data_IF_204894231250
#
_entry.id   IF_204894231250
#
_cell.length_a   1.000
_cell.length_b   1.000
_cell.length_c   1.000
_cell.angle_alpha   90.00
_cell.angle_beta   90.00
_cell.angle_gamma   90.00
#
_symmetry.space_group_name_H-M   'P 1'
#
loop_
_entity.id
_entity.type
_entity.pdbx_description
1 polymer ?
#
# COMPACT_ATOMS: atom_id res chain seq x y z
N UNK A 1 70.29 39.16 -41.43
CA UNK A 1 69.10 39.48 -41.24
C UNK A 1 68.84 38.30 -40.81
N UNK A 2 68.68 37.80 -39.18
CA UNK A 2 68.66 36.83 -38.68
C UNK A 2 66.86 37.00 -37.86
N UNK A 3 65.95 36.41 -38.16
CA UNK A 3 64.84 36.18 -38.12
C UNK A 3 64.62 35.55 -36.20
N UNK A 4 64.64 35.68 -35.63
CA UNK A 4 64.32 35.37 -34.01
C UNK A 4 63.14 34.63 -33.71
N UNK A 5 62.35 33.64 -33.69
CA UNK A 5 61.18 33.06 -33.20
C UNK A 5 60.25 33.52 -31.89
N UNK A 6 59.91 33.87 -31.26
CA UNK A 6 59.55 33.32 -29.94
C UNK A 6 59.08 32.42 -29.53
N UNK A 7 59.58 31.96 -28.16
CA UNK A 7 59.15 31.07 -27.28
C UNK A 7 58.10 31.40 -25.93
N UNK A 8 57.03 30.34 -26.70
CA UNK A 8 55.77 30.43 -25.84
C UNK A 8 55.82 29.56 -24.60
N UNK A 9 55.94 30.32 -23.45
CA UNK A 9 56.05 30.00 -22.10
C UNK A 9 54.02 29.23 -21.85
N UNK A 10 54.52 27.70 -21.77
CA UNK A 10 53.44 27.44 -21.93
C UNK A 10 53.09 27.29 -20.41
N UNK A 11 51.67 27.91 -19.55
CA UNK A 11 51.40 28.00 -18.22
C UNK A 11 51.13 26.43 -17.88
N UNK A 12 51.17 25.90 -17.32
CA UNK A 12 51.14 24.30 -16.77
C UNK A 12 50.03 25.03 -15.28
N UNK A 13 48.60 24.32 -15.35
CA UNK A 13 47.72 24.81 -15.04
C UNK A 13 47.47 23.44 -13.87
N UNK A 14 48.23 22.88 -12.69
CA UNK A 14 47.96 22.45 -12.29
C UNK A 14 46.31 22.27 -11.51
N UNK A 15 45.81 21.51 -11.95
CA UNK A 15 44.09 21.28 -11.31
C UNK A 15 44.31 20.19 -10.14
N UNK A 16 44.56 20.55 -8.92
CA UNK A 16 44.30 19.71 -7.80
C UNK A 16 43.19 19.46 -7.68
N UNK A 17 42.22 18.41 -7.75
CA UNK A 17 41.19 17.96 -7.27
C UNK A 17 41.25 16.85 -6.16
N UNK A 18 40.80 18.04 -5.27
CA UNK A 18 40.65 17.15 -3.92
C UNK A 18 39.15 16.59 -4.05
N UNK A 19 39.76 15.06 -4.39
CA UNK A 19 38.82 14.31 -3.91
C UNK A 19 38.98 14.18 -2.57
N UNK A 20 37.60 14.83 -1.96
CA UNK A 20 36.30 14.81 -0.56
C UNK A 20 36.05 13.62 -0.56
N UNK A 21 36.82 12.38 0.03
CA UNK A 21 36.23 10.93 -0.09
C UNK A 21 35.22 11.38 1.12
N UNK A 22 33.69 10.76 0.41
CA UNK A 22 32.59 11.05 1.53
C UNK A 22 32.83 9.86 1.87
N UNK A 23 33.60 9.46 3.37
CA UNK A 23 33.55 8.41 4.06
C UNK A 23 32.30 7.77 4.74
N UNK A 24 31.21 6.97 3.73
CA UNK A 24 30.38 6.40 4.63
C UNK A 24 30.48 5.99 5.76
N UNK A 25 30.16 6.61 7.14
CA UNK A 25 30.07 6.63 7.94
C UNK A 25 29.26 4.80 7.89
N UNK A 26 30.08 4.14 8.58
CA UNK A 26 29.62 2.39 8.85
C UNK A 26 28.15 2.57 9.60
N UNK A 27 27.32 2.29 9.36
CA UNK A 27 26.15 2.02 9.59
C UNK A 27 26.04 1.22 10.96
N UNK A 28 25.51 1.81 12.03
CA UNK A 28 25.40 1.09 13.21
C UNK A 28 24.09 0.71 13.43
N UNK A 29 24.31 -0.44 14.48
CA UNK A 29 22.75 -1.33 14.76
C UNK A 29 22.28 -0.56 16.54
N UNK A 30 21.69 -0.68 16.84
CA UNK A 30 20.69 0.07 17.76
C UNK A 30 19.68 -1.35 18.14
N UNK A 31 19.63 -1.75 19.70
CA UNK A 31 18.93 -2.79 20.01
C UNK A 31 17.97 -2.27 21.15
N UNK A 32 16.38 -2.82 20.55
CA UNK A 32 15.52 -2.07 21.36
C UNK A 32 14.58 -3.70 22.04
N UNK A 33 14.10 -3.48 23.51
CA UNK A 33 13.70 -3.98 24.60
C UNK A 33 12.79 -3.59 24.91
N UNK A 34 11.35 -3.84 24.63
CA UNK A 34 10.91 -3.19 25.37
C UNK A 34 10.05 -3.51 27.27
N UNK A 35 10.95 -4.94 27.18
CA UNK A 35 10.63 -6.23 28.37
C UNK A 35 11.44 -5.40 29.55
N UNK A 36 12.89 -5.68 28.96
CA UNK A 36 14.07 -5.64 29.57
C UNK A 36 14.70 -5.11 29.61
N UNK A 37 14.35 -3.81 28.26
CA UNK A 37 15.64 -2.68 27.97
C UNK A 37 15.13 -1.30 29.08
N UNK A 38 16.54 -0.72 29.17
CA UNK A 38 16.62 0.83 29.72
C UNK A 38 16.98 2.07 28.90
N UNK A 39 16.12 2.67 28.87
CA UNK A 39 16.93 3.84 28.09
C UNK A 39 17.60 4.85 28.62
N UNK A 40 17.79 4.19 29.71
CA UNK A 40 19.36 4.75 30.67
C UNK A 40 20.63 3.99 29.75
N UNK A 41 20.02 3.14 28.98
CA UNK A 41 21.24 2.24 28.13
C UNK A 41 22.43 3.37 27.25
N UNK A 42 22.74 2.38 26.30
CA UNK A 42 23.34 2.98 25.47
C UNK A 42 22.71 2.20 23.93
N UNK A 43 22.08 1.50 23.91
CA UNK A 43 21.26 1.07 22.51
C UNK A 43 22.63 -0.65 21.98
N UNK A 44 23.83 -0.48 22.26
CA UNK A 44 24.84 -1.00 21.25
C UNK A 44 24.81 -2.41 21.27
N UNK A 45 23.92 -2.92 22.03
CA UNK A 45 24.08 -4.73 22.42
C UNK A 45 22.55 -5.03 22.90
N UNK A 46 22.85 -6.10 22.49
CA UNK A 46 20.97 -7.07 22.68
C UNK A 46 20.88 -6.15 24.17
N UNK A 47 22.50 -7.01 25.45
CA UNK A 47 22.61 -6.60 26.68
C UNK A 47 22.67 -5.33 27.53
N UNK A 48 22.52 -4.51 26.14
CA UNK A 48 22.08 -2.96 26.59
C UNK A 48 21.20 -2.40 26.23
N UNK A 49 20.30 -3.21 25.27
CA UNK A 49 19.25 -2.27 24.83
C UNK A 49 18.28 -1.40 25.24
N UNK A 50 17.97 -0.24 24.46
CA UNK A 50 17.32 0.66 24.68
C UNK A 50 15.33 -0.10 25.00
N UNK A 51 14.92 0.51 25.95
CA UNK A 51 13.10 0.15 26.08
C UNK A 51 12.39 0.44 25.06
N UNK A 52 12.72 2.27 24.41
CA UNK A 52 11.44 2.42 23.97
C UNK A 52 12.15 2.60 22.14
N UNK A 53 11.50 2.74 21.26
CA UNK A 53 12.37 2.82 19.97
C UNK A 53 12.37 3.84 19.53
N UNK A 54 11.51 5.35 19.99
CA UNK A 54 11.88 6.25 19.61
C UNK A 54 13.56 6.72 20.65
N UNK A 55 13.42 6.23 22.08
CA UNK A 55 15.24 6.11 22.12
C UNK A 55 16.39 6.07 21.36
N UNK A 56 16.04 4.93 20.77
CA UNK A 56 16.77 4.43 19.73
C UNK A 56 16.81 5.14 18.89
N UNK A 57 15.86 5.44 18.11
CA UNK A 57 15.59 6.33 16.82
C UNK A 57 16.91 8.36 17.10
N UNK A 58 16.45 8.44 18.65
CA UNK A 58 16.74 9.92 19.06
C UNK A 58 18.59 9.61 18.83
N UNK A 59 19.39 8.50 19.03
CA UNK A 59 20.65 8.05 19.09
C UNK A 59 21.44 7.72 17.82
N UNK A 60 20.20 7.20 16.64
CA UNK A 60 20.70 7.10 15.11
C UNK A 60 21.38 8.08 14.50
N UNK A 61 21.96 7.69 13.14
CA UNK A 61 22.31 8.33 12.05
C UNK A 61 21.93 7.90 10.90
N UNK A 62 21.37 8.44 9.82
CA UNK A 62 20.83 8.37 8.66
C UNK A 62 21.76 7.27 8.17
N UNK A 63 21.06 5.86 7.68
CA UNK A 63 21.56 4.31 7.10
C UNK A 63 21.89 3.85 8.54
N UNK A 64 21.69 3.70 9.55
CA UNK A 64 21.41 3.07 10.75
C UNK A 64 20.23 2.16 10.84
N UNK A 65 20.96 1.01 11.46
CA UNK A 65 19.26 -0.19 11.64
C UNK A 65 19.03 0.21 13.01
N UNK A 66 17.70 -0.35 13.31
CA UNK A 66 17.21 -0.36 14.77
C UNK A 66 16.26 -2.18 14.73
N UNK A 67 17.13 -3.18 15.68
CA UNK A 67 16.51 -4.11 15.79
C UNK A 67 15.62 -3.87 17.27
N UNK A 68 14.14 -4.59 16.98
CA UNK A 68 13.30 -4.09 18.02
C UNK A 68 12.48 -5.41 18.40
N UNK A 69 13.14 -6.01 19.43
CA UNK A 69 12.35 -6.98 19.84
C UNK A 69 11.02 -7.42 20.25
N UNK A 70 10.20 -8.59 20.49
CA UNK A 70 8.92 -8.82 20.51
C UNK A 70 8.21 -8.36 22.10
N UNK A 71 7.50 -6.93 22.14
CA UNK A 71 7.18 -6.60 23.14
C UNK A 71 6.15 -5.77 21.91
N UNK A 72 4.86 -5.02 23.05
CA UNK A 72 4.46 -3.64 22.43
C UNK A 72 4.60 -2.39 23.20
N UNK A 73 4.72 -2.00 21.98
CA UNK A 73 5.50 -0.44 22.24
C UNK A 73 4.64 0.59 22.24
N UNK A 74 4.34 0.93 23.31
CA UNK A 74 3.32 2.20 23.26
C UNK A 74 3.70 3.59 22.90
N UNK A 75 4.27 3.89 21.51
CA UNK A 75 4.88 4.49 21.13
C UNK A 75 4.14 5.55 19.84
N UNK A 76 4.42 6.81 19.58
CA UNK A 76 4.20 7.45 18.46
C UNK A 76 5.65 8.23 17.95
N UNK A 77 5.93 7.72 16.60
CA UNK A 77 7.35 7.32 16.43
C UNK A 77 7.12 8.94 15.54
N UNK A 78 8.25 9.70 15.09
CA UNK A 78 8.72 10.81 14.09
C UNK A 78 9.95 10.07 13.65
N UNK A 79 10.25 9.97 12.47
CA UNK A 79 11.59 9.74 11.77
C UNK A 79 11.82 10.82 11.10
N UNK A 80 12.98 11.38 11.02
CA UNK A 80 13.36 12.06 9.91
C UNK A 80 14.36 11.85 9.57
N UNK A 81 15.25 10.69 9.82
CA UNK A 81 16.48 10.41 9.26
C UNK A 81 16.13 8.85 8.39
N UNK A 82 16.94 8.21 7.62
CA UNK A 82 16.85 7.08 6.49
C UNK A 82 17.24 6.37 7.63
N UNK A 83 16.01 5.40 8.18
CA UNK A 83 16.62 3.95 9.27
C UNK A 83 16.09 3.09 8.69
N UNK A 84 16.54 1.80 9.15
CA UNK A 84 15.60 0.64 8.70
C UNK A 84 15.26 0.21 10.26
N UNK A 85 14.48 -0.62 10.68
CA UNK A 85 13.44 -0.56 11.89
C UNK A 85 12.76 -2.24 11.16
N UNK A 86 13.61 -3.19 12.21
CA UNK A 86 12.96 -4.69 12.00
C UNK A 86 12.70 -5.26 13.63
N UNK A 87 11.09 -5.22 13.24
CA UNK A 87 10.76 -5.99 14.45
C UNK A 87 11.21 -7.83 14.36
N UNK A 88 11.13 -8.40 15.46
CA UNK A 88 11.11 -10.27 15.63
C UNK A 88 10.03 -10.80 14.77
N UNK A 89 9.18 -10.03 14.54
CA UNK A 89 7.89 -10.54 13.72
C UNK A 89 6.45 -9.83 13.91
N UNK A 90 5.91 -9.39 12.88
CA UNK A 90 4.31 -8.95 12.82
C UNK A 90 3.65 -9.05 13.96
N UNK A 91 3.30 -10.49 14.25
CA UNK A 91 2.14 -10.55 15.06
C UNK A 91 2.95 -10.25 17.05
N UNK A 92 3.93 -9.97 16.86
CA UNK A 92 4.40 -10.35 17.90
C UNK A 92 5.92 -8.97 18.45
N UNK A 93 6.08 -7.88 17.60
CA UNK A 93 6.70 -6.60 17.55
C UNK A 93 5.53 -5.89 17.62
N UNK A 94 4.56 -4.95 17.85
CA UNK A 94 3.75 -4.03 18.28
C UNK A 94 3.96 -2.40 18.47
N UNK A 95 3.77 -1.82 17.76
CA UNK A 95 3.88 -0.50 17.73
C UNK A 95 2.50 0.00 17.91
N UNK A 96 2.12 0.64 19.19
CA UNK A 96 0.78 0.77 19.51
C UNK A 96 0.38 2.43 19.71
N UNK A 97 -0.27 3.39 18.81
CA UNK A 97 -0.20 4.41 18.79
C UNK A 97 -1.42 5.15 20.18
N UNK A 98 -2.15 4.03 20.54
CA UNK A 98 -2.98 4.66 21.60
C UNK A 98 -4.32 5.35 21.26
N UNK A 99 -4.32 5.71 20.28
CA UNK A 99 -5.30 5.89 19.74
C UNK A 99 -5.22 7.92 19.57
N UNK A 100 -4.37 8.42 20.15
CA UNK A 100 -3.88 9.84 20.19
C UNK A 100 -3.23 10.25 19.25
N UNK A 101 -2.28 9.97 18.74
CA UNK A 101 -1.96 10.50 17.27
C UNK A 101 -1.60 9.44 16.02
N UNK A 102 -1.22 9.95 15.09
CA UNK A 102 -0.70 9.18 13.83
C UNK A 102 0.66 8.18 14.55
N UNK A 103 1.06 6.97 14.26
CA UNK A 103 1.99 5.74 15.41
C UNK A 103 3.16 6.23 14.16
N UNK A 104 3.38 6.72 13.50
CA UNK A 104 4.46 6.50 12.40
C UNK A 104 4.52 7.59 11.31
N UNK A 105 5.38 8.75 11.55
CA UNK A 105 5.33 9.74 10.86
C UNK A 105 6.57 10.29 10.48
N UNK A 106 6.97 10.04 8.68
CA UNK A 106 7.71 10.79 8.52
C UNK A 106 7.81 11.68 7.49
N UNK A 107 8.31 12.80 7.84
CA UNK A 107 8.22 14.14 7.39
C UNK A 107 9.05 14.60 5.94
N UNK A 108 10.14 14.15 6.18
CA UNK A 108 11.46 14.71 5.25
C UNK A 108 11.39 13.98 4.23
N UNK A 109 11.07 14.34 2.89
CA UNK A 109 10.93 13.98 1.80
C UNK A 109 12.47 12.98 1.24
N UNK A 110 13.28 13.83 1.72
CA UNK A 110 15.05 12.51 1.31
C UNK A 110 15.19 11.95 2.75
N UNK A 111 14.49 11.30 3.54
CA UNK A 111 14.11 10.29 4.33
C UNK A 111 13.88 8.86 3.70
N UNK A 112 14.76 7.92 3.78
CA UNK A 112 14.32 6.53 3.26
C UNK A 112 14.51 5.66 4.47
N UNK A 113 12.93 5.06 4.47
CA UNK A 113 12.68 4.34 5.96
C UNK A 113 12.21 3.05 5.50
N UNK A 114 12.89 2.42 6.05
CA UNK A 114 12.40 0.63 5.99
C UNK A 114 11.49 0.39 7.02
N UNK A 115 10.74 -0.28 7.39
CA UNK A 115 10.39 -1.24 8.04
C UNK A 115 9.43 -2.24 8.23
N UNK A 116 9.93 -3.27 8.76
CA UNK A 116 10.02 -4.60 8.54
C UNK A 116 9.31 -5.48 9.71
N UNK A 117 8.90 -6.51 9.51
CA UNK A 117 8.62 -7.63 10.36
C UNK A 117 7.65 -7.11 11.71
N UNK A 118 6.62 -5.82 11.63
CA UNK A 118 6.33 -5.72 12.89
C UNK A 118 4.97 -5.21 12.76
N UNK A 119 3.92 -4.65 13.24
CA UNK A 119 2.52 -4.14 13.46
C UNK A 119 2.37 -2.53 13.63
N UNK A 120 2.33 -1.84 13.15
CA UNK A 120 1.98 -0.60 13.73
C UNK A 120 0.12 -0.79 13.77
N UNK A 121 -0.52 -0.10 14.70
CA UNK A 121 -1.80 0.14 15.06
C UNK A 121 -2.26 1.17 16.30
N UNK A 122 -3.57 1.08 15.80
CA UNK A 122 -4.42 2.00 16.95
C UNK A 122 -3.73 3.55 16.71
N UNK A 123 -3.53 4.00 15.44
CA UNK A 123 -3.37 5.45 15.35
C UNK A 123 -4.46 6.51 15.24
N UNK A 124 -4.08 7.60 15.15
CA UNK A 124 -4.85 8.51 15.34
C UNK A 124 -4.68 9.82 14.24
N UNK A 125 -5.09 9.81 12.95
CA UNK A 125 -4.75 11.06 12.51
C UNK A 125 -5.45 12.53 12.32
N UNK A 126 -5.70 13.04 13.20
CA UNK A 126 -5.95 14.25 13.62
C UNK A 126 -5.61 15.66 12.73
N UNK A 127 -4.60 15.63 12.47
CA UNK A 127 -4.15 16.58 11.75
C UNK A 127 -3.27 16.50 10.84
N UNK A 128 -3.07 15.46 10.32
CA UNK A 128 -2.68 15.23 8.51
C UNK A 128 -2.90 13.96 7.70
N UNK A 129 -3.51 13.21 8.19
CA UNK A 129 -4.22 12.00 7.78
C UNK A 129 -3.35 11.03 7.91
N UNK A 130 -3.55 9.68 7.51
CA UNK A 130 -2.36 8.41 8.40
C UNK A 130 -2.89 8.30 9.47
N UNK A 131 -3.55 7.59 10.03
CA UNK A 131 -3.67 7.13 11.49
C UNK A 131 -2.47 6.24 12.04
N UNK A 132 -2.28 5.24 11.16
CA UNK A 132 -0.89 4.55 11.48
C UNK A 132 0.27 4.95 10.89
N UNK A 133 0.10 5.44 9.57
CA UNK A 133 1.48 5.86 8.79
C UNK A 133 0.98 7.53 7.79
N UNK A 134 1.96 8.67 8.40
CA UNK A 134 2.30 9.11 7.74
C UNK A 134 3.13 9.51 6.78
N UNK A 135 3.29 9.24 5.81
CA UNK A 135 4.68 9.33 4.85
C UNK A 135 4.62 10.47 3.70
N UNK A 136 5.77 11.26 4.17
CA UNK A 136 5.98 12.38 2.94
C UNK A 136 7.54 11.90 2.17
N UNK A 137 7.93 11.02 2.98
CA UNK A 137 9.57 10.30 2.35
C UNK A 137 9.45 9.11 1.18
N UNK A 138 10.61 8.37 1.46
CA UNK A 138 10.46 7.06 0.64
C UNK A 138 10.17 5.99 1.76
N UNK A 139 9.18 5.67 1.60
CA UNK A 139 8.71 4.29 2.52
C UNK A 139 9.06 2.92 1.96
N UNK A 140 9.66 1.74 2.81
CA UNK A 140 9.28 0.63 2.79
C UNK A 140 9.27 -0.42 4.19
N UNK A 141 7.56 -0.73 2.79
CA UNK A 141 7.08 -1.84 4.18
C UNK A 141 6.95 -3.25 3.66
N UNK A 142 8.03 -3.89 5.08
CA UNK A 142 7.67 -5.63 4.09
C UNK A 142 7.75 -6.31 5.44
N UNK A 143 6.70 -7.54 5.44
CA UNK A 143 6.09 -8.29 6.32
C UNK A 143 5.48 -7.54 7.59
N UNK A 144 4.95 -6.71 7.09
CA UNK A 144 4.38 -5.33 8.34
C UNK A 144 2.88 -5.58 8.35
N UNK A 145 2.44 -5.38 9.31
CA UNK A 145 0.37 -4.70 9.54
C UNK A 145 0.22 -3.60 9.71
N UNK A 146 -0.13 -2.99 9.28
CA UNK A 146 -0.73 -1.13 9.62
C UNK A 146 -2.61 -1.86 9.60
N UNK A 147 -3.11 -1.53 10.95
CA UNK A 147 -4.60 -2.21 11.06
C UNK A 147 -5.05 -1.30 12.33
N UNK A 148 -6.18 -0.97 12.56
CA UNK A 148 -7.16 -0.56 13.25
C UNK A 148 -7.03 0.96 13.85
N UNK A 149 -6.48 1.72 12.96
CA UNK A 149 -6.12 3.15 12.81
C UNK A 149 -7.19 3.95 12.38
N UNK A 150 -7.09 4.89 12.71
CA UNK A 150 -8.17 6.01 12.35
C UNK A 150 -7.75 7.69 11.30
N UNK A 151 -8.64 8.48 10.97
CA UNK A 151 -8.06 9.50 10.10
C UNK A 151 -9.30 10.10 9.96
N UNK A 152 -9.43 11.40 10.62
CA UNK A 152 -10.29 12.41 9.75
C UNK A 152 -9.68 13.46 8.90
N UNK A 153 -8.94 12.67 8.06
CA UNK A 153 -8.05 13.88 6.92
C UNK A 153 -7.79 12.56 5.60
N UNK A 154 -8.26 11.61 5.38
CA UNK A 154 -7.76 10.99 4.74
C UNK A 154 -6.72 9.47 5.34
N UNK A 155 -6.40 8.42 4.36
CA UNK A 155 -5.65 7.19 5.11
C UNK A 155 -5.41 6.82 6.55
N UNK A 156 -7.03 6.47 6.76
CA UNK A 156 -7.13 5.91 8.07
C UNK A 156 -6.06 5.20 8.60
N UNK A 157 -5.60 4.00 7.72
CA UNK A 157 -3.99 3.67 8.04
C UNK A 157 -3.07 4.33 7.40
N UNK A 158 -2.94 4.57 6.06
CA UNK A 158 -1.58 5.02 5.75
C UNK A 158 -2.13 6.19 4.79
N UNK A 159 -1.50 7.76 5.01
CA UNK A 159 -1.12 8.31 3.75
C UNK A 159 -0.10 8.65 3.32
N UNK A 160 0.12 8.57 2.60
CA UNK A 160 1.20 8.43 1.52
C UNK A 160 1.33 9.53 0.49
N UNK A 161 2.23 11.05 0.38
CA UNK A 161 2.55 12.18 -0.05
C UNK A 161 3.76 11.62 -0.59
N UNK A 162 4.52 10.75 -0.59
CA UNK A 162 5.95 10.66 -1.19
C UNK A 162 5.77 8.88 -1.91
N UNK A 163 7.00 8.15 -1.81
CA UNK A 163 7.12 6.86 -2.24
C UNK A 163 6.58 5.85 -1.02
N UNK A 164 5.79 4.80 -1.24
CA UNK A 164 5.17 3.89 -0.62
C UNK A 164 5.71 2.37 -1.68
N UNK A 165 6.82 1.77 -1.21
CA UNK A 165 6.49 0.21 -2.00
C UNK A 165 6.47 -0.63 -0.26
N UNK A 166 5.15 -1.66 -1.03
CA UNK A 166 4.60 -2.57 0.32
C UNK A 166 4.88 -3.81 -0.55
N UNK A 167 5.38 -4.79 0.24
CA UNK A 167 5.43 -6.19 0.01
C UNK A 167 5.09 -6.87 1.28
N UNK A 168 4.55 -8.50 1.07
CA UNK A 168 3.82 -9.01 2.13
C UNK A 168 3.72 -8.35 3.29
N UNK A 169 2.35 -7.18 3.12
CA UNK A 169 1.96 -6.47 4.03
C UNK A 169 0.68 -5.99 4.27
N UNK A 170 0.18 -6.50 5.03
CA UNK A 170 -1.30 -6.25 5.22
C UNK A 170 -1.62 -4.92 6.08
N UNK A 171 -2.79 -4.14 5.24
CA UNK A 171 -3.65 -3.00 5.50
C UNK A 171 -4.97 -3.35 6.16
N UNK A 172 -5.11 -3.22 7.12
CA UNK A 172 -6.87 -4.12 7.92
C UNK A 172 -7.05 -3.31 8.84
N UNK A 173 -9.07 -3.39 8.38
CA UNK A 173 -8.98 -2.44 9.63
C UNK A 173 -9.14 -1.07 9.99
N UNK A 174 -8.80 -0.35 8.93
CA UNK A 174 -8.62 1.53 9.15
C UNK A 174 -9.92 1.50 9.39
N UNK A 175 -9.80 3.26 9.41
CA UNK A 175 -11.26 3.67 8.99
C UNK A 175 -10.70 5.48 8.50
N UNK A 176 -11.60 6.17 7.73
CA UNK A 176 -11.47 7.34 7.76
C UNK A 176 -13.10 7.86 8.70
N UNK A 177 -13.67 8.28 9.03
CA UNK A 177 -14.63 9.03 9.55
C UNK A 177 -14.71 10.55 9.56
N UNK A 178 -15.45 11.36 8.76
CA UNK A 178 -15.19 12.78 8.78
C UNK A 178 -16.43 13.42 9.43
N UNK A 179 -15.72 13.59 10.95
CA UNK A 179 -16.66 14.38 11.91
C UNK A 179 -16.11 16.18 11.63
N UNK A 180 -15.56 16.88 10.93
CA UNK A 180 -14.99 18.26 11.48
C UNK A 180 -14.49 18.84 9.90
N UNK A 181 -14.00 17.99 8.96
CA UNK A 181 -13.34 19.09 7.95
C UNK A 181 -13.66 18.52 6.43
N UNK A 182 -14.01 19.12 5.52
CA UNK A 182 -14.10 18.75 4.53
C UNK A 182 -13.54 17.86 3.32
N UNK A 183 -12.09 17.59 4.41
CA UNK A 183 -11.04 16.21 2.99
C UNK A 183 -11.52 15.17 3.81
N UNK A 184 -12.17 14.74 4.26
CA UNK A 184 -12.54 12.80 5.21
C UNK A 184 -13.28 12.54 4.24
N UNK A 185 -12.98 11.22 5.13
CA UNK A 185 -14.10 10.01 3.97
C UNK A 185 -12.77 9.50 2.84
N UNK A 186 -11.89 9.75 2.73
CA UNK A 186 -11.35 9.06 1.81
C UNK A 186 -9.75 7.87 2.29
N UNK A 187 -9.64 6.89 1.61
CA UNK A 187 -8.57 5.90 2.04
C UNK A 187 -8.80 5.63 3.05
N UNK A 188 -9.74 4.68 3.72
CA UNK A 188 -10.17 4.45 4.71
C UNK A 188 -8.49 2.89 5.26
N UNK A 189 -8.27 2.13 4.05
CA UNK A 189 -6.79 1.93 3.90
C UNK A 189 -5.91 2.91 3.86
N UNK A 190 -5.49 3.36 2.66
CA UNK A 190 -4.41 4.01 1.95
C UNK A 190 -5.17 5.29 1.10
N UNK A 191 -4.81 6.33 1.32
CA UNK A 191 -4.88 7.59 0.69
C UNK A 191 -3.39 7.55 0.16
N UNK A 192 -3.64 7.65 -1.29
CA UNK A 192 -2.30 8.05 -2.13
C UNK A 192 -2.21 9.15 -3.00
N UNK A 193 -1.34 10.07 -2.80
CA UNK A 193 -1.01 11.31 -3.49
C UNK A 193 0.26 11.30 -3.97
N UNK A 194 0.94 10.27 -3.81
CA UNK A 194 2.34 10.12 -4.42
C UNK A 194 2.63 8.86 -4.95
N UNK A 195 3.34 7.97 -5.11
CA UNK A 195 3.67 6.94 -5.80
C UNK A 195 3.81 5.63 -4.94
N UNK A 196 2.65 4.51 -5.33
CA UNK A 196 2.24 3.63 -4.81
C UNK A 196 2.72 2.25 -5.20
N UNK A 197 3.49 1.25 -4.44
CA UNK A 197 3.26 0.04 -4.67
C UNK A 197 3.03 -1.33 -4.15
N UNK A 198 2.12 -1.82 -4.60
CA UNK A 198 1.41 -2.93 -3.45
C UNK A 198 2.03 -4.50 -3.96
N UNK A 199 2.58 -5.19 -4.07
CA UNK A 199 3.09 -6.26 -3.72
C UNK A 199 2.64 -7.77 -3.53
N UNK A 200 2.22 -8.73 -3.36
CA UNK A 200 2.39 -9.83 -2.55
C UNK A 200 1.61 -9.66 -1.21
N UNK A 201 0.75 -8.45 -1.52
CA UNK A 201 -0.55 -7.43 0.02
C UNK A 201 -1.75 -7.96 -0.11
N UNK A 202 -1.89 -7.73 1.09
CA UNK A 202 -3.51 -7.57 0.95
C UNK A 202 -3.89 -6.10 1.93
N UNK A 203 -5.10 -5.59 1.58
CA UNK A 203 -5.45 -4.54 1.80
C UNK A 203 -6.96 -4.76 2.31
N UNK A 204 -7.54 -5.06 3.09
CA UNK A 204 -8.72 -5.43 3.35
C UNK A 204 -9.41 -5.06 4.85
N UNK A 205 -10.76 -5.19 4.85
CA UNK A 205 -11.90 -4.44 5.85
C UNK A 205 -11.69 -3.39 6.00
N UNK A 206 -11.47 -2.36 5.46
CA UNK A 206 -11.03 -0.96 5.44
C UNK A 206 -12.21 -0.23 5.28
N UNK A 207 -12.75 0.72 5.70
CA UNK A 207 -13.79 1.38 5.99
C UNK A 207 -13.87 3.01 5.56
N UNK A 208 -14.45 3.33 5.04
CA UNK A 208 -14.52 4.92 4.74
C UNK A 208 -16.50 5.49 5.02
N UNK A 209 -16.75 6.04 6.07
CA UNK A 209 -17.70 6.45 6.31
C UNK A 209 -17.90 8.11 6.33
N UNK A 210 -18.86 8.94 6.23
CA UNK A 210 -19.35 10.14 6.37
C UNK A 210 -20.37 10.45 6.66
N UNK A 211 -21.03 11.52 7.27
CA UNK A 211 -22.03 11.75 7.97
C UNK A 211 -22.80 13.14 7.36
N UNK A 212 -22.16 13.89 6.62
CA UNK A 212 -21.92 15.31 6.08
C UNK A 212 -21.98 15.74 4.66
N UNK A 213 -22.56 16.64 4.08
CA UNK A 213 -23.47 17.22 3.04
C UNK A 213 -22.53 17.23 1.61
N UNK A 214 -21.44 17.32 1.56
CA UNK A 214 -20.20 18.04 0.90
C UNK A 214 -19.90 17.34 -0.12
N UNK A 215 -19.48 16.30 0.41
CA UNK A 215 -18.70 15.17 -0.60
C UNK A 215 -18.73 13.54 -0.39
N UNK A 216 -18.48 12.78 -1.22
CA UNK A 216 -18.94 11.61 -1.14
C UNK A 216 -17.49 10.75 -0.76
N UNK A 217 -17.62 9.74 -0.03
CA UNK A 217 -16.63 9.10 0.67
C UNK A 217 -16.14 7.92 -0.47
N UNK A 218 -14.85 7.87 -0.54
CA UNK A 218 -14.48 7.00 -1.83
C UNK A 218 -12.80 6.27 -1.35
N UNK A 219 -12.72 5.59 -2.04
CA UNK A 219 -11.74 4.40 -2.04
C UNK A 219 -11.44 3.87 -0.56
N UNK A 220 -12.66 2.57 -0.11
CA UNK A 220 -12.27 2.30 1.01
C UNK A 220 -11.12 1.36 1.18
N UNK A 221 -10.46 1.20 0.67
CA UNK A 221 -9.28 0.10 0.45
C UNK A 221 -8.29 0.86 0.18
N UNK A 222 -8.44 1.74 -1.28
CA UNK A 222 -7.58 2.33 -1.73
C UNK A 222 -8.23 3.63 -2.32
N UNK A 223 -7.82 5.21 -2.09
CA UNK A 223 -7.86 5.94 -2.74
C UNK A 223 -6.84 6.71 -3.26
N UNK A 224 -6.68 6.52 -4.98
CA UNK A 224 -5.62 7.38 -5.13
C UNK A 224 -5.59 8.41 -6.33
N UNK A 225 -5.20 9.78 -6.30
CA UNK A 225 -4.73 10.29 -6.62
C UNK A 225 -3.40 10.90 -7.82
N UNK A 226 -2.39 10.05 -7.79
CA UNK A 226 -1.07 9.98 -8.23
C UNK A 226 -1.09 8.34 -8.85
N UNK A 227 0.22 8.01 -8.97
CA UNK A 227 0.55 6.71 -9.59
C UNK A 227 0.39 5.48 -8.66
N UNK A 228 -0.25 4.51 -8.84
CA UNK A 228 -0.56 3.19 -7.99
C UNK A 228 -0.10 2.01 -9.07
N UNK A 229 0.13 1.14 -8.38
CA UNK A 229 0.71 -0.14 -9.28
C UNK A 229 0.64 -1.13 -8.39
N UNK A 230 -0.28 -2.65 -8.52
CA UNK A 230 -0.76 -3.55 -7.62
C UNK A 230 -0.53 -4.63 -7.80
N UNK A 231 0.43 -5.81 -7.93
CA UNK A 231 1.01 -6.87 -8.16
C UNK A 231 0.95 -7.68 -7.63
N UNK A 232 -0.05 -9.20 -7.79
CA UNK A 232 0.17 -10.82 -6.95
C UNK A 232 -0.44 -10.21 -5.50
N UNK A 233 -1.73 -9.43 -5.73
CA UNK A 233 -2.55 -9.03 -3.95
C UNK A 233 -3.72 -8.82 -4.34
N UNK A 234 -4.59 -8.82 -2.80
CA UNK A 234 -5.84 -9.08 -3.07
C UNK A 234 -6.32 -7.94 -1.80
N UNK A 235 -7.52 -7.00 -2.82
CA UNK A 235 -8.41 -6.26 -1.81
C UNK A 235 -9.54 -6.93 -1.66
N UNK A 236 -10.28 -6.61 -0.37
CA UNK A 236 -11.22 -7.46 -0.11
C UNK A 236 -11.99 -6.94 0.92
N UNK A 237 -13.06 -6.86 0.81
CA UNK A 237 -14.09 -6.88 1.84
C UNK A 237 -13.87 -5.41 2.19
N UNK A 238 -13.62 -4.31 1.41
CA UNK A 238 -13.25 -2.84 1.90
C UNK A 238 -14.65 -2.15 1.62
N UNK A 239 -14.98 -1.17 2.44
CA UNK A 239 -16.70 -0.73 2.52
C UNK A 239 -16.13 0.92 2.01
N UNK A 240 -16.27 1.28 1.46
CA UNK A 240 -17.09 2.71 1.29
C UNK A 240 -19.00 2.67 1.61
N UNK A 241 -18.88 3.75 2.71
CA UNK A 241 -20.62 3.53 3.07
C UNK A 241 -21.02 5.10 3.79
N UNK A 242 -21.78 5.75 2.63
CA UNK A 242 -22.56 6.81 3.48
C UNK A 242 -23.76 6.95 3.59
N UNK A 243 -24.28 7.74 4.35
CA UNK A 243 -25.63 7.96 4.72
C UNK A 243 -26.44 9.55 4.34
N UNK A 244 -27.46 8.90 4.40
CA UNK A 244 -28.32 10.45 3.69
C UNK A 244 -28.20 11.55 4.74
N UNK A 245 -27.81 13.07 4.73
CA UNK A 245 -27.81 13.63 2.64
C UNK A 245 -26.84 13.80 2.27
N UNK A 246 -26.08 12.86 2.45
CA UNK A 246 -24.51 12.86 2.15
C UNK A 246 -24.83 12.21 0.56
N UNK A 247 -23.54 12.80 -0.66
CA UNK A 247 -24.00 11.74 -1.75
C UNK A 247 -23.29 10.88 -1.73
N UNK A 248 -23.66 10.06 -2.61
CA UNK A 248 -23.39 8.08 -2.89
C UNK A 248 -22.02 7.91 -3.03
N UNK A 249 -21.01 6.86 -2.24
CA UNK A 249 -20.18 6.79 -1.95
C UNK A 249 -19.09 6.40 -3.01
N UNK A 250 -17.87 5.89 -3.41
CA UNK A 250 -17.48 5.50 -3.89
C UNK A 250 -16.14 4.52 -4.41
N UNK A 251 -16.04 4.09 -4.76
CA UNK A 251 -14.86 2.39 -4.64
C UNK A 251 -14.57 2.25 -3.74
N UNK A 252 -15.32 0.57 -2.79
CA UNK A 252 -15.28 0.01 -2.01
C UNK A 252 -13.30 -0.35 -2.22
N UNK A 253 -13.15 -1.14 -3.15
CA UNK A 253 -11.88 -1.30 -3.09
C UNK A 253 -10.99 -0.79 -3.59
N UNK A 254 -10.95 0.09 -4.05
CA UNK A 254 -10.26 1.54 -5.06
C UNK A 254 -10.91 2.42 -5.89
N UNK A 255 -10.65 3.86 -5.32
CA UNK A 255 -10.85 4.65 -5.96
C UNK A 255 -10.22 5.61 -6.63
N UNK A 256 -10.14 6.12 -7.79
CA UNK A 256 -8.76 6.70 -9.00
C UNK A 256 -9.79 7.80 -9.31
N UNK A 257 -9.17 8.86 -9.13
CA UNK A 257 -9.98 10.03 -9.26
C UNK A 257 -8.76 11.00 -10.26
N UNK A 258 -8.01 10.99 -10.20
CA UNK A 258 -6.87 11.74 -10.95
C UNK A 258 -5.62 11.10 -11.30
N UNK A 259 -5.70 9.73 -10.46
CA UNK A 259 -4.01 9.00 -10.76
C UNK A 259 -4.41 8.55 -12.06
N UNK A 260 -2.90 7.43 -12.17
CA UNK A 260 -2.66 6.39 -12.95
C UNK A 260 -2.50 4.92 -12.01
N UNK A 261 -3.56 3.83 -12.43
CA UNK A 261 -3.56 2.91 -11.59
C UNK A 261 -3.40 1.63 -12.92
N UNK A 262 -2.24 0.58 -12.51
CA UNK A 262 -2.22 -0.70 -12.43
C UNK A 262 -2.10 -1.85 -12.00
N UNK A 263 -3.21 -2.93 -12.61
CA UNK A 263 -3.62 -3.96 -11.56
C UNK A 263 -3.34 -4.90 -12.63
N UNK A 264 -2.14 -5.96 -11.82
CA UNK A 264 -1.46 -7.22 -12.58
C UNK A 264 -1.79 -8.45 -11.17
N UNK A 265 -2.08 -9.90 -11.95
CA UNK A 265 -2.30 -10.67 -11.20
C UNK A 265 -2.72 -10.53 -9.89
N UNK A 266 -4.23 -9.66 -9.69
CA UNK A 266 -4.63 -9.03 -8.41
C UNK A 266 -6.25 -9.77 -8.12
N UNK A 267 -6.75 -9.48 -7.47
CA UNK A 267 -8.06 -10.25 -7.00
C UNK A 267 -8.49 -8.53 -6.14
N UNK A 268 -9.98 -8.35 -6.74
CA UNK A 268 -10.50 -7.27 -6.32
C UNK A 268 -11.57 -7.67 -5.83
N UNK A 269 -11.93 -8.22 -5.34
CA UNK A 269 -13.45 -8.94 -4.30
C UNK A 269 -14.24 -8.76 -2.99
N UNK A 270 -15.44 -8.72 -3.27
CA UNK A 270 -16.26 -8.83 -1.81
C UNK A 270 -15.97 -7.15 -1.32
N UNK A 271 -15.86 -6.05 -1.86
CA UNK A 271 -15.27 -4.81 -1.69
C UNK A 271 -16.72 -3.87 -1.86
N UNK A 272 -17.42 -2.74 -1.37
CA UNK A 272 -18.70 -2.69 -1.09
C UNK A 272 -18.92 -1.29 -1.69
N UNK A 273 -19.51 -0.35 -2.06
CA UNK A 273 -19.72 1.36 -1.96
C UNK A 273 -21.22 1.00 -2.22
N UNK A 274 -21.86 1.35 -0.36
CA UNK A 274 -23.12 1.29 0.06
C UNK A 274 -23.68 2.57 -0.03
N UNK A 275 -24.82 3.59 -0.03
CA UNK A 275 -25.41 4.83 0.42
C UNK A 275 -27.04 3.97 1.12
N UNK A 276 -26.90 4.25 2.82
CA UNK A 276 -27.94 4.39 3.31
C UNK A 276 -28.95 5.95 2.95
N UNK A 277 -29.71 5.65 3.11
CA UNK A 277 -31.29 6.46 2.74
C UNK A 277 -32.54 6.07 4.06
N UNK A 278 -33.21 7.26 4.13
CA UNK A 278 -34.18 6.65 4.85
C UNK A 278 -35.51 5.55 4.16
N UNK A 279 -35.36 5.44 2.85
CA UNK A 279 -35.59 4.68 2.33
C UNK A 279 -35.78 3.31 2.37
N UNK A 280 -34.21 3.00 2.58
CA UNK A 280 -33.08 1.75 2.61
C UNK A 280 -31.97 1.93 2.14
N UNK A 281 -31.37 0.53 2.24
CA UNK A 281 -29.87 1.12 1.50
C UNK A 281 -29.92 0.78 0.32
N UNK A 282 -28.97 1.07 -0.43
CA UNK A 282 -28.78 1.20 -2.64
C UNK A 282 -27.08 0.82 -2.26
N UNK A 283 -26.75 0.18 -3.25
CA UNK A 283 -25.43 0.26 -4.08
C UNK A 283 -24.95 1.00 -4.43
N UNK A 284 -23.62 1.61 -4.52
CA UNK A 284 -23.64 2.97 -5.32
C UNK A 284 -22.33 2.36 -5.77
N UNK A 285 -21.60 3.26 -6.45
CA UNK A 285 -20.95 3.46 -7.55
C UNK A 285 -19.68 2.48 -7.44
N UNK A 286 -19.07 1.85 -8.35
CA UNK A 286 -17.85 0.57 -8.36
C UNK A 286 -17.55 0.68 -7.08
N UNK A 287 -18.10 -0.70 -6.42
CA UNK A 287 -17.78 -0.90 -5.17
C UNK A 287 -16.11 -1.93 -4.96
N UNK A 288 -16.45 -2.77 -6.30
CA UNK A 288 -15.05 -2.79 -6.39
C UNK A 288 -13.60 -2.12 -7.19
N UNK A 289 -13.81 -1.32 -8.39
CA UNK A 289 -13.22 -0.24 -8.67
C UNK A 289 -14.01 1.12 -9.33
N UNK A 290 -13.61 2.57 -9.06
CA UNK A 290 -14.36 3.39 -9.33
C UNK A 290 -12.96 4.37 -10.36
N UNK A 291 -13.59 4.55 -11.25
CA UNK A 291 -12.69 5.32 -11.69
C UNK A 291 -13.29 6.99 -12.34
N UNK A 292 -12.58 7.63 -11.91
CA UNK A 292 -13.28 8.76 -12.90
C UNK A 292 -11.75 9.82 -13.31
N UNK A 293 -10.60 9.34 -13.28
CA UNK A 293 -9.14 9.62 -14.14
C UNK A 293 -9.61 9.58 -15.60
N UNK A 294 -9.33 10.61 -16.00
CA UNK A 294 -8.95 10.65 -17.48
C UNK A 294 -8.12 9.52 -18.02
N UNK A 295 -7.10 9.18 -17.25
CA UNK A 295 -6.45 7.93 -17.49
C UNK A 295 -7.44 6.78 -16.85
N UNK A 296 -7.61 5.76 -17.20
CA UNK A 296 -8.38 4.55 -17.43
C UNK A 296 -7.31 3.71 -16.46
N UNK A 297 -8.07 2.95 -15.51
CA UNK A 297 -6.96 2.03 -14.88
C UNK A 297 -6.65 1.01 -15.72
N UNK A 298 -4.90 0.35 -15.55
CA UNK A 298 -5.02 -1.02 -16.67
C UNK A 298 -4.98 -2.20 -15.57
N UNK A 299 -5.74 -3.05 -16.46
CA UNK A 299 -5.94 -4.60 -15.86
C UNK A 299 -5.08 -5.66 -16.77
N UNK A 300 -4.58 -6.58 -16.39
CA UNK A 300 -3.83 -7.77 -16.87
C UNK A 300 -3.88 -8.87 -15.78
N UNK A 301 -4.47 -9.89 -16.41
CA UNK A 301 -4.34 -11.25 -15.53
C UNK A 301 -5.39 -11.42 -14.08
N UNK A 302 -6.04 -10.30 -13.74
CA UNK A 302 -7.25 -10.00 -12.68
C UNK A 302 -8.41 -10.55 -12.79
N UNK A 303 -8.59 -10.73 -11.44
CA UNK A 303 -10.16 -10.71 -10.71
C UNK A 303 -10.48 -9.33 -10.61
N UNK A 304 -11.67 -9.07 -11.10
CA UNK A 304 -12.53 -7.87 -10.05
C UNK A 304 -14.20 -8.60 -10.41
N UNK A 305 -14.50 -9.09 -8.64
CA UNK A 305 -15.85 -10.01 -8.43
C UNK A 305 -16.65 -9.58 -7.38
N UNK A 306 -17.89 -10.05 -7.08
CA UNK A 306 -18.38 -10.48 -6.13
C UNK A 306 -18.27 -9.08 -5.14
N UNK A 307 -18.06 -8.17 -5.81
CA UNK A 307 -17.91 -6.73 -5.55
C UNK A 307 -19.71 -5.80 -5.32
N UNK A 308 -20.03 -5.40 -4.07
CA UNK A 308 -21.46 -4.73 -4.14
C UNK A 308 -20.92 -3.02 -4.59
N UNK A 309 -22.31 -2.98 -5.53
CA UNK A 309 -22.48 -1.66 -5.62
C UNK A 309 -23.59 -1.52 -6.37
N UNK A 310 -24.03 0.02 -7.00
CA UNK A 310 -25.47 -0.03 -8.00
C UNK A 310 -25.48 -1.41 -9.07
N UNK A 311 -26.16 -1.85 -9.31
CA UNK A 311 -26.70 -2.80 -10.73
C UNK A 311 -26.38 -2.01 -11.81
N UNK A 312 -25.22 -3.39 -12.27
CA UNK A 312 -24.38 -2.81 -13.71
C UNK A 312 -23.72 -2.23 -13.07
N UNK A 313 -23.23 -1.69 -12.25
CA UNK A 313 -22.28 -1.05 -11.86
C UNK A 313 -20.86 -1.12 -10.82
N UNK A 314 -21.23 -2.61 -9.88
CA UNK A 314 -20.83 -3.14 -8.97
C UNK A 314 -19.42 -3.41 -8.92
N UNK A 315 -18.65 -4.04 -10.28
CA UNK A 315 -17.32 -4.85 -10.24
C UNK A 315 -16.68 -3.31 -10.52
N UNK A 316 -17.16 -2.37 -11.51
CA UNK A 316 -16.58 -1.41 -12.15
C UNK A 316 -17.57 -0.17 -12.31
N UNK A 317 -16.90 1.22 -12.00
CA UNK A 317 -17.61 2.57 -12.69
C UNK A 317 -16.71 3.25 -13.03
N UNK A 318 -16.95 3.76 -14.87
CA UNK A 318 -15.84 4.35 -15.17
C UNK A 318 -15.24 3.62 -15.75
N UNK A 319 -14.40 3.69 -17.40
CA UNK A 319 -13.72 3.03 -18.00
C UNK A 319 -12.33 2.68 -17.61
N UNK A 320 -12.11 1.45 -17.59
CA UNK A 320 -10.86 0.68 -17.71
C UNK A 320 -10.13 -0.59 -18.84
N UNK A 321 -9.14 -0.20 -18.73
CA UNK A 321 -8.51 -0.71 -20.13
C UNK A 321 -8.03 -2.15 -19.55
N UNK A 322 -8.44 -3.23 -20.56
CA UNK A 322 -7.90 -4.43 -20.37
C UNK A 322 -6.86 -4.91 -21.29
N UNK A 323 -5.71 -5.17 -20.57
CA UNK A 323 -4.55 -5.92 -21.45
C UNK A 323 -4.78 -7.77 -21.86
N UNK A 324 -5.76 -7.88 -21.31
CA UNK A 324 -6.13 -8.81 -21.21
C UNK A 324 -6.39 -9.67 -20.49
N UNK A 325 -6.90 -11.07 -20.12
CA UNK A 325 -6.53 -12.26 -19.39
C UNK A 325 -7.55 -11.90 -18.21
N UNK A 326 -8.79 -10.81 -18.17
CA UNK A 326 -9.48 -10.53 -16.84
C UNK A 326 -10.57 -11.00 -16.99
N UNK A 327 -11.33 -11.30 -15.56
CA UNK A 327 -12.28 -11.81 -15.08
C UNK A 327 -13.32 -11.06 -14.19
N UNK A 328 -14.51 -10.59 -14.57
CA UNK A 328 -15.63 -9.96 -13.81
C UNK A 328 -16.85 -11.27 -13.68
N UNK A 329 -17.64 -10.89 -12.28
CA UNK A 329 -18.66 -11.68 -12.14
C UNK A 329 -19.77 -10.73 -12.78
N UNK A 330 -19.69 -9.82 -13.42
CA UNK A 330 -20.78 -8.73 -13.81
C UNK A 330 -20.35 -8.53 -14.93
N UNK A 331 -21.20 -7.60 -16.28
CA UNK A 331 -20.66 -6.86 -17.71
C UNK A 331 -20.32 -5.48 -16.97
N UNK A 332 -20.15 -5.11 -15.85
CA UNK A 332 -19.82 -3.31 -15.23
C UNK A 332 -18.09 -3.23 -15.70
N UNK A 333 -17.35 -4.14 -15.81
CA UNK A 333 -16.12 -3.95 -16.10
C UNK A 333 -15.90 -3.89 -18.18
N UNK A 334 -15.38 -3.03 -18.57
CA UNK A 334 -15.54 -2.77 -19.70
C UNK A 334 -14.23 -3.75 -20.29
N UNK A 335 -13.53 -4.76 -19.87
CA UNK A 335 -13.14 -5.89 -20.17
C UNK A 335 -13.38 -6.37 -21.66
N UNK A 336 -12.40 -6.01 -22.69
CA UNK A 336 -12.60 -6.70 -24.31
C UNK A 336 -11.37 -6.62 -24.86
N UNK A 337 -10.31 -6.85 -23.69
CA UNK A 337 -9.09 -7.39 -24.19
C UNK A 337 -8.97 -8.93 -24.65
N UNK A 338 -8.30 -9.91 -25.10
CA UNK A 338 -7.50 -11.56 -25.40
C UNK A 338 -7.62 -12.39 -24.11
N UNK A 339 -8.62 -12.99 -24.27
CA UNK A 339 -8.94 -13.91 -23.05
C UNK A 339 -9.66 -13.30 -21.65
N UNK A 340 -10.18 -12.02 -21.84
CA UNK A 340 -11.59 -11.33 -20.90
C UNK A 340 -12.02 -12.73 -20.63
N UNK A 341 -12.83 -12.54 -19.63
CA UNK A 341 -14.38 -13.34 -19.45
C UNK A 341 -15.19 -12.51 -18.51
N UNK A 342 -16.26 -12.28 -18.79
CA UNK A 342 -17.00 -11.48 -18.09
C UNK A 342 -18.54 -12.55 -17.80
N UNK A 343 -19.75 -11.58 -16.37
CA UNK A 343 -20.37 -12.55 -16.41
C UNK A 343 -20.22 -13.71 -16.00
N UNK A 344 -19.16 -14.42 -15.42
CA UNK A 344 -18.72 -15.34 -15.24
C UNK A 344 -18.17 -15.16 -13.29
N UNK A 345 -19.24 -16.14 -12.70
CA UNK A 345 -18.21 -16.03 -11.07
C UNK A 345 -17.26 -17.07 -11.14
N UNK A 346 -16.02 -15.97 -10.32
CA UNK A 346 -14.71 -16.91 -10.49
C UNK A 346 -14.70 -18.14 -9.77
N UNK A 347 -15.61 -18.61 -8.53
CA UNK A 347 -15.67 -19.31 -7.81
C UNK A 347 -14.80 -19.06 -6.53
N UNK A 348 -14.78 -18.50 -6.03
CA UNK A 348 -13.49 -17.42 -4.84
C UNK A 348 -13.74 -18.38 -3.47
N UNK A 349 -12.73 -18.51 -3.16
CA UNK A 349 -12.94 -19.09 -1.12
C UNK A 349 -13.00 -17.56 -0.38
N UNK A 350 -12.97 -17.73 1.07
CA UNK A 350 -13.33 -16.86 1.58
C UNK A 350 -11.76 -16.35 1.98
N UNK A 351 -12.13 -14.85 2.10
CA UNK A 351 -10.22 -14.37 2.79
C UNK A 351 -9.98 -15.03 3.70
N UNK A 352 -8.78 -16.00 3.82
CA UNK A 352 -8.38 -16.33 5.00
C UNK A 352 -7.15 -16.71 4.76
N UNK A 353 -6.12 -17.60 5.33
CA UNK A 353 -4.42 -17.73 5.51
C UNK A 353 -4.68 -18.94 4.79
N UNK A 354 -4.57 -18.97 3.15
CA UNK A 354 -3.77 -19.84 2.75
C UNK A 354 -2.45 -20.21 1.81
N UNK A 355 -1.64 -20.51 3.47
CA UNK A 355 -0.40 -19.73 3.34
C UNK A 355 0.27 -18.52 2.87
N UNK A 356 1.55 -18.58 2.85
CA UNK A 356 2.58 -17.11 2.93
C UNK A 356 1.94 -15.98 3.45
N UNK A 357 2.51 -14.62 4.03
CA UNK A 357 2.60 -13.98 4.93
C UNK A 357 1.46 -13.16 4.58
N UNK A 358 0.23 -13.17 3.99
CA UNK A 358 -0.59 -12.24 3.79
C UNK A 358 -1.76 -13.38 2.95
N UNK A 359 -2.99 -12.97 3.59
CA UNK A 359 -4.15 -13.39 3.33
C UNK A 359 -4.54 -13.58 1.84
N UNK A 360 -5.34 -14.51 1.31
CA UNK A 360 -5.59 -14.47 -0.20
C UNK A 360 -7.10 -15.59 -0.30
N UNK A 361 -7.80 -15.02 -1.57
CA UNK A 361 -8.43 -15.90 -2.18
C UNK A 361 -8.52 -16.74 -2.88
N UNK A 362 -8.58 -18.58 -2.00
CA UNK A 362 -8.58 -19.24 -2.99
C UNK A 362 -9.27 -19.65 -4.38
N UNK A 363 -8.66 -19.84 -5.40
CA UNK A 363 -9.56 -20.87 -6.42
C UNK A 363 -10.40 -21.86 -5.84
N UNK A 364 -11.35 -21.98 -6.01
CA UNK A 364 -11.76 -23.47 -5.92
C UNK A 364 -11.83 -24.26 -6.84
N UNK A 365 -12.40 -25.34 -6.64
CA UNK A 365 -12.75 -26.60 -7.66
C UNK A 365 -13.61 -26.09 -8.60
N UNK A 366 -13.19 -26.25 -9.86
CA UNK A 366 -13.88 -26.03 -10.65
C UNK A 366 -13.80 -24.18 -11.20
N UNK A 367 -13.04 -23.44 -10.34
CA UNK A 367 -12.79 -22.29 -10.62
C UNK A 367 -12.46 -21.89 -12.34
N UNK A 368 -13.47 -21.19 -12.94
CA UNK A 368 -12.78 -20.88 -14.17
C UNK A 368 -11.79 -19.63 -15.08
N UNK A 369 -11.16 -19.50 -13.27
CA UNK A 369 -9.82 -18.56 -12.97
C UNK A 369 -8.45 -19.41 -13.28
N UNK A 370 -8.98 -20.93 -13.01
CA UNK A 370 -7.80 -21.77 -13.17
C UNK A 370 -6.91 -22.21 -14.73
N UNK A 371 -6.13 -21.56 -14.94
CA UNK A 371 -5.31 -21.64 -16.38
C UNK A 371 -5.84 -21.41 -17.25
N UNK A 372 -6.46 -19.94 -16.78
CA UNK A 372 -7.19 -19.35 -17.72
C UNK A 372 -6.70 -17.87 -17.99
N UNK A 373 -5.82 -17.69 -17.14
CA UNK A 373 -4.74 -16.59 -17.72
C UNK A 373 -3.41 -16.47 -18.95
N UNK A 374 -2.70 -15.26 -18.74
CA UNK A 374 -2.14 -15.32 -20.00
C UNK A 374 -1.36 -16.75 -20.17
N UNK A 375 -1.53 -17.42 -21.42
CA UNK A 375 -0.96 -18.59 -21.58
C UNK A 375 1.14 -18.06 -22.31
N UNK A 376 1.25 -17.03 -22.23
CA UNK A 376 3.08 -16.60 -21.79
C UNK A 376 3.26 -16.86 -20.46
N UNK A 377 2.47 -16.99 -19.97
CA UNK A 377 2.72 -17.10 -18.38
C UNK A 377 2.72 -15.69 -17.87
N UNK A 378 2.72 -15.63 -16.40
CA UNK A 378 2.13 -14.15 -15.70
C UNK A 378 3.42 -13.10 -15.82
N UNK A 379 2.43 -11.70 -15.76
CA UNK A 379 3.54 -11.24 -15.57
C UNK A 379 3.04 -9.87 -14.91
N UNK A 380 4.47 -8.88 -14.49
CA UNK A 380 4.29 -7.86 -14.12
C UNK A 380 3.77 -6.52 -15.05
N UNK A 381 3.84 -5.17 -14.06
CA UNK A 381 3.56 -3.92 -15.50
C UNK A 381 4.66 -3.63 -16.26
N UNK A 382 6.15 -4.41 -15.55
CA UNK A 382 7.26 -4.49 -17.04
C UNK A 382 7.32 -5.19 -17.95
N UNK A 383 6.23 -5.99 -18.00
CA UNK A 383 6.47 -7.21 -18.96
C UNK A 383 7.43 -8.33 -17.94
N UNK A 384 7.80 -7.89 -16.82
CA UNK A 384 8.66 -9.20 -16.28
C UNK A 384 7.77 -10.28 -15.80
N UNK A 385 8.47 -11.70 -15.96
CA UNK A 385 7.75 -13.16 -16.02
C UNK A 385 7.44 -12.81 -14.15
N UNK A 386 6.24 -12.95 -13.65
CA UNK A 386 6.13 -12.96 -12.45
C UNK A 386 6.11 -14.85 -11.93
N UNK A 387 6.88 -15.44 -11.22
CA UNK A 387 7.39 -17.23 -11.29
C UNK A 387 7.02 -17.23 -10.08
N UNK A 388 6.03 -16.70 -9.17
CA UNK A 388 5.59 -16.77 -7.79
C UNK A 388 3.98 -16.17 -7.58
N UNK A 389 2.99 -16.44 -6.84
CA UNK A 389 1.84 -15.75 -6.53
C UNK A 389 1.92 -14.62 -5.26
N UNK A 390 0.75 -14.54 -4.81
CA UNK A 390 0.78 -13.47 -3.65
C UNK A 390 1.23 -14.18 -2.40
N UNK A 391 1.31 -15.73 -2.22
CA UNK A 391 1.84 -16.10 -1.05
C UNK A 391 3.25 -16.51 -0.91
N UNK A 392 3.67 -16.71 -2.44
CA UNK A 392 5.29 -17.16 -2.80
C UNK A 392 5.41 -18.29 -3.09
N UNK A 393 4.19 -19.59 -3.98
CA UNK A 393 4.27 -20.22 -3.69
C UNK A 393 4.06 -20.59 -5.76
N UNK A 394 4.67 -21.13 -6.52
CA UNK A 394 4.90 -21.44 -7.74
C UNK A 394 3.94 -20.64 -8.65
N UNK A 395 4.40 -20.04 -9.99
CA UNK A 395 3.09 -19.77 -10.93
C UNK A 395 4.07 -20.54 -12.19
N UNK A 396 3.24 -21.16 -13.17
CA UNK A 396 3.99 -22.17 -14.58
C UNK A 396 4.36 -21.07 -14.96
N UNK A 397 5.12 -21.30 -15.75
CA UNK A 397 6.33 -20.92 -16.15
C UNK A 397 5.74 -20.10 -17.78
N UNK A 398 5.97 -21.05 -18.43
CA UNK A 398 5.92 -20.42 -20.23
C UNK A 398 4.02 -21.48 -20.77
N UNK A 399 3.30 -21.51 -19.66
CA UNK A 399 2.00 -22.18 -19.96
C UNK A 399 0.61 -21.12 -19.62
N UNK A 400 -0.17 -21.47 -19.52
CA UNK A 400 -1.47 -20.23 -18.99
C UNK A 400 -0.94 -20.42 -17.49
N UNK A 401 -1.38 -19.02 -16.26
CA UNK A 401 -0.93 -19.19 -15.59
C UNK A 401 -3.03 -18.58 -15.09
N UNK A 402 -3.15 -18.93 -13.56
CA UNK A 402 -4.27 -18.61 -13.15
C UNK A 402 -4.53 -16.90 -12.98
N UNK A 403 -6.23 -16.58 -13.42
CA UNK A 403 -5.91 -15.06 -13.30
C UNK A 403 -5.90 -15.23 -11.47
N UNK A 404 -5.80 -13.96 -11.02
CA UNK A 404 -5.59 -13.20 -9.83
C UNK A 404 -4.82 -13.78 -9.28
N UNK A 405 -4.65 -12.87 -7.79
CA UNK A 405 -3.59 -12.94 -7.10
C UNK A 405 -3.43 -14.41 -6.24
N UNK A 406 -4.07 -15.03 -6.44
CA UNK A 406 -3.92 -17.03 -6.19
C UNK A 406 -3.58 -17.79 -6.78
N UNK A 407 -2.73 -18.79 -7.29
CA UNK A 407 -2.35 -19.63 -8.06
C UNK A 407 -2.34 -21.25 -7.05
N UNK A 408 -3.51 -21.89 -8.24
CA UNK A 408 -4.28 -23.51 -7.45
C UNK A 408 -2.63 -24.30 -7.93
#
# INVERSE_FOLDING_TARGET
MTRQKPTSMGLLVLVLLLSLGVNALASSTWYVNGVSGSDSNNCASPASACRTIGHAISRSASGDSILVAAATYNENLSIALSLTIVGASAPTTIIDGGGKATVVTIRTAGAHVNLSQLTIRNGSGLTHGGGGIYNAGTLTLTSTTVSGSSSSYGGGGIYNAGTLAMTKTTVSGNSTNDFVNALGGLGGGIYNSGTLTVTQSTVNANNVSRFRISDSPAGAGIYNTWRLTITNSTLSGNQAADHWPAGPPFGGGLANENGTAMIYNSTISLNAAIYHTPNGTFGAFGGGIYNKSTTAPTLQNSIVANNTGKTGEANCYGNVTSHGFNMSSDSSCTFNGPGDQKNINPNLGLLTNNGGATHTMALLAGSPARSAGNPSGCTDSSGHRLTIDQRGDPRPGLTACDMGAYNH
#
